data_IF_774096441175
#
_entry.id   IF_774096441175
#
_cell.length_a   1.000
_cell.length_b   1.000
_cell.length_c   1.000
_cell.angle_alpha   90.00
_cell.angle_beta   90.00
_cell.angle_gamma   90.00
#
_symmetry.space_group_name_H-M   'P 1'
#
loop_
_entity.id
_entity.type
_entity.pdbx_description
1 polymer ?
#
# COMPACT_ATOMS: atom_id res chain seq x y z
N UNK A 1 -15.89 9.11 -12.78
CA UNK A 1 -15.21 8.93 -11.72
C UNK A 1 -13.45 10.00 -11.69
N UNK A 2 -13.64 10.70 -10.63
CA UNK A 2 -12.28 11.80 -10.96
C UNK A 2 -11.03 10.75 -10.52
N UNK A 3 -10.25 10.34 -11.47
CA UNK A 3 -9.22 9.35 -11.89
C UNK A 3 -8.08 10.13 -10.41
N UNK A 4 -8.02 9.87 -9.00
CA UNK A 4 -7.53 10.05 -8.27
C UNK A 4 -5.88 9.36 -8.56
N UNK A 5 -4.92 10.33 -8.92
CA UNK A 5 -4.18 9.79 -9.21
C UNK A 5 -2.93 9.08 -7.67
N UNK A 6 -2.64 7.86 -8.07
CA UNK A 6 -2.00 7.30 -6.68
C UNK A 6 -0.64 7.40 -6.41
N UNK A 7 0.12 8.04 -8.11
CA UNK A 7 1.54 8.33 -7.98
C UNK A 7 1.91 9.34 -7.04
N UNK A 8 3.19 8.96 -6.74
CA UNK A 8 3.86 9.75 -5.23
C UNK A 8 2.96 9.51 -3.94
N UNK A 9 2.25 8.34 -3.91
CA UNK A 9 1.42 8.03 -2.32
C UNK A 9 2.09 7.13 -1.72
N UNK A 10 2.17 7.29 -0.61
CA UNK A 10 3.02 6.46 0.64
C UNK A 10 1.90 5.45 0.76
N UNK A 11 2.26 4.30 0.47
CA UNK A 11 1.59 3.15 0.73
C UNK A 11 2.22 1.74 1.77
N UNK A 12 1.43 1.33 2.13
CA UNK A 12 1.78 0.12 3.01
C UNK A 12 1.13 -1.24 2.71
N UNK A 13 1.38 -2.30 2.76
CA UNK A 13 1.08 -3.96 2.58
C UNK A 13 0.46 -3.93 3.70
N UNK A 14 -0.88 -4.25 3.55
CA UNK A 14 -1.90 -5.50 4.51
C UNK A 14 -1.68 -6.39 4.74
N UNK A 15 -1.78 -6.93 3.20
CA UNK A 15 -1.73 -8.39 3.35
C UNK A 15 -0.50 -9.37 3.37
N UNK A 16 -0.39 -10.72 3.25
CA UNK A 16 1.14 -11.70 3.09
C UNK A 16 1.21 -12.17 1.83
N UNK A 17 2.17 -11.78 1.25
CA UNK A 17 2.57 -12.39 -0.10
C UNK A 17 2.68 -13.33 0.47
N UNK A 18 2.76 -14.73 -0.67
CA UNK A 18 2.67 -16.14 -0.60
C UNK A 18 4.10 -16.32 -1.12
N UNK A 19 4.34 -15.27 -2.28
CA UNK A 19 5.53 -15.54 -3.30
C UNK A 19 6.81 -15.07 -2.44
N UNK A 20 7.72 -16.30 -2.32
CA UNK A 20 9.04 -15.80 -1.61
C UNK A 20 9.90 -15.36 -2.63
N UNK A 21 9.73 -15.23 -4.06
CA UNK A 21 10.66 -14.20 -4.41
C UNK A 21 10.56 -12.51 -4.27
N UNK A 22 9.41 -12.17 -3.93
CA UNK A 22 8.34 -11.10 -3.56
C UNK A 22 9.27 -10.93 -2.19
N UNK A 23 10.36 -10.44 -1.28
CA UNK A 23 10.88 -10.36 -0.11
C UNK A 23 10.21 -8.85 0.56
N UNK A 24 8.69 -8.97 0.66
CA UNK A 24 8.19 -8.18 1.08
C UNK A 24 7.07 -8.53 2.10
N UNK A 25 7.22 -8.05 2.94
CA UNK A 25 6.02 -8.58 4.41
C UNK A 25 5.19 -7.70 4.53
N UNK A 26 3.95 -7.91 5.44
CA UNK A 26 3.40 -6.78 5.90
C UNK A 26 3.28 -5.90 6.77
N UNK A 27 3.13 -5.25 6.71
CA UNK A 27 3.28 -3.28 7.38
C UNK A 27 4.15 -2.72 6.61
N UNK A 28 5.18 -3.85 5.53
CA UNK A 28 6.18 -2.94 4.69
C UNK A 28 5.07 -1.74 3.85
N UNK A 29 6.24 -0.59 3.36
CA UNK A 29 6.25 0.43 3.02
C UNK A 29 6.92 0.88 2.03
N UNK A 30 6.07 2.13 0.42
CA UNK A 30 6.85 2.01 -0.15
C UNK A 30 6.31 3.33 -0.91
N UNK A 31 6.71 3.89 -2.36
CA UNK A 31 5.86 4.86 -3.19
C UNK A 31 5.92 4.54 -3.62
N UNK A 32 4.26 4.79 -4.44
CA UNK A 32 4.00 4.23 -5.75
C UNK A 32 4.43 5.28 -6.89
N UNK A 33 4.96 4.21 -7.75
CA UNK A 33 5.91 5.04 -8.53
C UNK A 33 5.22 4.95 -10.07
N UNK A 34 4.20 3.78 -10.26
CA UNK A 34 3.75 3.74 -11.62
C UNK A 34 1.82 3.37 -11.31
N UNK A 35 1.16 3.57 -12.08
CA UNK A 35 -0.20 3.06 -12.30
C UNK A 35 -0.54 2.76 -14.02
N UNK A 36 -1.16 1.53 -13.66
CA UNK A 36 -1.56 1.22 -15.07
C UNK A 36 -3.03 1.34 -15.49
N UNK A 37 -3.38 1.76 -16.22
CA UNK A 37 -5.09 2.44 -16.44
C UNK A 37 -5.76 1.22 -17.36
N UNK A 38 -5.12 0.62 -17.69
CA UNK A 38 -6.16 -0.49 -18.15
C UNK A 38 -6.85 -1.72 -17.43
N UNK A 39 -7.73 -2.10 -17.20
CA UNK A 39 -8.63 -3.41 -16.68
C UNK A 39 -9.00 -2.92 -15.06
N UNK A 40 -9.42 -4.81 -14.87
CA UNK A 40 -10.48 -4.38 -14.05
C UNK A 40 -9.42 -5.43 -12.64
N UNK A 41 -7.67 -5.40 -12.70
CA UNK A 41 -6.81 -5.65 -12.23
C UNK A 41 -6.01 -5.21 -12.55
N UNK A 42 -5.76 -3.61 -12.20
CA UNK A 42 -4.76 -2.33 -12.01
C UNK A 42 -3.63 -3.01 -11.12
N UNK A 43 -2.80 -3.20 -11.66
CA UNK A 43 -1.10 -3.44 -10.53
C UNK A 43 -0.90 -1.76 -10.15
N UNK A 44 -0.15 -1.71 -9.29
CA UNK A 44 0.15 -0.49 -8.65
C UNK A 44 2.05 -0.45 -9.07
N UNK A 45 2.69 -0.06 -9.86
CA UNK A 45 4.31 -0.40 -9.25
C UNK A 45 4.78 0.58 -8.04
N UNK A 46 5.22 -0.17 -7.12
CA UNK A 46 5.54 0.76 -5.84
C UNK A 46 6.96 0.53 -5.60
N UNK A 47 7.77 1.16 -5.59
CA UNK A 47 9.19 1.54 -4.70
C UNK A 47 9.02 0.95 -3.14
N UNK A 48 9.50 -0.18 -2.92
CA UNK A 48 9.53 -0.53 -1.64
C UNK A 48 10.72 0.27 -0.43
N UNK A 49 10.56 0.16 0.47
CA UNK A 49 11.40 0.95 1.17
C UNK A 49 12.91 -0.37 1.51
N UNK A 50 12.83 -1.42 1.67
CA UNK A 50 13.65 -2.27 1.17
C UNK A 50 14.39 -2.57 0.33
N UNK A 51 14.18 -1.23 -0.71
CA UNK A 51 14.60 -1.16 -2.01
C UNK A 51 14.10 -1.99 -3.13
N UNK A 52 13.08 -2.64 -2.99
CA UNK A 52 12.32 -3.93 -4.18
C UNK A 52 11.61 -2.73 -4.68
N UNK A 53 11.40 -3.01 -6.08
CA UNK A 53 10.33 -2.73 -6.97
C UNK A 53 9.88 -4.04 -7.74
N UNK A 54 8.25 -3.58 -6.86
CA UNK A 54 7.25 -4.57 -7.21
C UNK A 54 5.76 -4.22 -7.15
N UNK A 55 5.34 -4.90 -8.20
CA UNK A 55 4.00 -4.23 -8.22
C UNK A 55 2.90 -5.03 -7.56
N UNK A 56 1.71 -4.36 -6.78
CA UNK A 56 0.49 -4.83 -6.34
C UNK A 56 -0.65 -4.28 -6.23
N UNK A 57 -1.57 -4.93 -6.22
CA UNK A 57 -3.10 -4.69 -6.04
C UNK A 57 -3.73 -3.67 -4.96
N UNK A 58 -4.74 -2.88 -5.11
CA UNK A 58 -5.60 -1.85 -4.68
C UNK A 58 -5.74 -2.58 -3.31
N UNK A 59 -6.25 -3.80 -3.33
CA UNK A 59 -6.57 -4.32 -2.44
C UNK A 59 -5.92 -5.10 -0.96
N UNK A 60 -4.37 -5.37 -1.83
CA UNK A 60 -3.28 -5.57 -0.72
C UNK A 60 -2.69 -4.75 -0.54
N UNK A 61 -2.94 -3.15 -0.44
CA UNK A 61 -2.03 -2.33 0.57
C UNK A 61 -3.34 -0.68 1.00
N UNK A 62 -2.76 -0.12 1.85
CA UNK A 62 -3.43 1.09 2.07
C UNK A 62 -2.50 2.32 2.19
N UNK A 63 -3.28 3.23 1.86
CA UNK A 63 -2.98 5.00 1.98
C UNK A 63 -2.17 4.78 3.54
N UNK A 64 -1.12 5.10 3.74
CA UNK A 64 -0.44 5.41 4.99
C UNK A 64 -0.66 6.75 5.80
N UNK A 65 -1.57 7.76 5.01
CA UNK A 65 -2.54 8.88 5.89
C UNK A 65 -3.78 8.20 6.54
N UNK A 66 -4.16 7.14 5.62
CA UNK A 66 -5.44 6.66 6.52
C UNK A 66 -4.76 5.27 7.58
N UNK A 67 -3.73 5.07 7.23
CA UNK A 67 -2.93 3.79 8.37
C UNK A 67 -3.06 4.31 10.24
N UNK A 68 -2.31 5.56 9.19
CA UNK A 68 -1.67 6.71 11.08
C UNK A 68 -3.41 6.99 11.19
N UNK A 69 -3.80 7.53 10.66
CA UNK A 69 -5.26 8.01 11.39
C UNK A 69 -5.84 6.25 11.95
N UNK A 70 -5.99 5.50 11.65
CA UNK A 70 -6.52 4.57 12.08
C UNK A 70 -5.88 4.02 13.08
N UNK A 71 -4.47 3.70 13.46
CA UNK A 71 -3.85 3.85 14.13
C UNK A 71 -4.05 4.71 16.10
N UNK A 72 -4.01 6.00 15.22
CA UNK A 72 -4.49 7.19 16.48
C UNK A 72 -5.57 6.70 17.18
N UNK A 73 -6.68 6.42 16.08
CA UNK A 73 -8.30 5.95 16.42
C UNK A 73 -8.30 5.04 17.27
N UNK A 74 -7.56 4.30 17.40
CA UNK A 74 -7.38 3.16 18.00
C UNK A 74 -6.83 3.08 19.74
N UNK A 75 -5.65 4.27 19.56
CA UNK A 75 -5.26 4.54 20.66
C UNK A 75 -6.16 5.45 21.68
N UNK A 76 -6.56 6.37 21.07
CA UNK A 76 -8.17 6.80 21.49
C UNK A 76 -8.91 5.87 22.31
N UNK A 77 -9.60 4.66 21.43
CA UNK A 77 -10.82 3.96 22.05
C UNK A 77 -9.95 2.74 23.02
N UNK A 78 -8.90 2.69 23.49
CA UNK A 78 -8.50 1.67 24.42
C UNK A 78 -8.36 2.21 26.29
N UNK A 79 -8.66 3.88 25.61
CA UNK A 79 -8.12 4.55 27.26
C UNK A 79 -8.89 5.15 27.66
N UNK A 80 -10.73 4.55 27.53
CA UNK A 80 -11.95 4.62 28.25
C UNK A 80 -12.47 3.59 29.13
#
# INVERSE_FOLDING_TARGET
MSGESWLGKRVELVVHLKDQYLRLRRGERGTVTGQFRDGFNVPLRVLWDNGTNWSVHYDEIQLVDEADRAARGRTHASAS
#
